data_IF_348642107447
#
_entry.id   IF_348642107447
#
_cell.length_a   1.000
_cell.length_b   1.000
_cell.length_c   1.000
_cell.angle_alpha   90.00
_cell.angle_beta   90.00
_cell.angle_gamma   90.00
#
_symmetry.space_group_name_H-M   'P 1'
#
loop_
_entity.id
_entity.type
_entity.pdbx_description
1 polymer ?
#
# COMPACT_ATOMS: atom_id res chain seq x y z
N UNK A 1 4.23 13.64 -20.64
CA UNK A 1 5.19 13.11 -19.06
C UNK A 1 5.45 14.46 -18.21
N UNK A 2 5.11 14.46 -16.75
CA UNK A 2 5.52 15.30 -15.89
C UNK A 2 6.97 15.16 -14.82
N UNK A 3 7.54 15.71 -14.70
CA UNK A 3 8.88 15.32 -14.20
C UNK A 3 8.31 15.36 -12.80
N UNK A 4 9.63 14.43 -11.92
CA UNK A 4 9.03 14.21 -10.41
C UNK A 4 8.60 14.79 -9.43
N UNK A 5 9.74 16.02 -9.76
CA UNK A 5 9.28 17.59 -8.75
C UNK A 5 7.62 17.91 -9.10
N UNK A 6 7.68 18.12 -11.00
CA UNK A 6 6.23 18.88 -11.07
C UNK A 6 5.41 17.94 -10.44
N UNK A 7 5.42 16.33 -10.32
CA UNK A 7 4.33 15.49 -9.89
C UNK A 7 4.24 15.39 -8.59
N UNK A 8 5.08 15.62 -7.97
CA UNK A 8 4.72 16.03 -6.43
C UNK A 8 4.20 17.19 -5.93
N UNK A 9 4.52 18.26 -6.62
CA UNK A 9 3.77 19.44 -6.54
C UNK A 9 2.44 19.59 -6.48
N UNK A 10 2.42 18.63 -7.82
CA UNK A 10 0.88 18.40 -8.53
C UNK A 10 0.05 17.76 -7.59
N UNK A 11 0.55 16.73 -7.53
CA UNK A 11 -0.11 15.41 -5.94
C UNK A 11 -0.19 16.38 -4.92
N UNK A 12 0.87 17.24 -4.38
CA UNK A 12 0.43 17.53 -3.08
C UNK A 12 -0.75 18.84 -2.96
N UNK A 13 -1.06 19.96 -4.15
CA UNK A 13 -1.96 20.60 -4.82
C UNK A 13 -3.38 20.23 -4.84
N UNK A 14 -3.43 18.97 -5.64
CA UNK A 14 -4.90 18.17 -5.43
C UNK A 14 -5.18 17.89 -4.56
N UNK A 15 -4.40 17.38 -3.17
CA UNK A 15 -4.39 16.78 -1.97
C UNK A 15 -5.03 18.15 -1.22
N UNK A 16 -4.73 18.86 -1.22
CA UNK A 16 -4.51 20.03 0.09
C UNK A 16 -5.41 20.99 -0.34
N UNK A 17 -6.33 21.20 -2.14
CA UNK A 17 -6.83 21.59 -2.89
C UNK A 17 -6.29 23.54 -3.00
N UNK A 18 -6.74 24.47 -2.94
CA UNK A 18 -6.03 25.64 -2.59
C UNK A 18 -5.21 25.78 -1.48
N UNK A 19 -3.60 26.16 -1.36
CA UNK A 19 -2.96 26.74 -0.48
C UNK A 19 -2.69 28.16 -0.73
N UNK A 20 -2.86 28.86 1.17
CA UNK A 20 -2.06 29.94 1.11
C UNK A 20 -0.69 29.69 1.82
N UNK A 21 0.41 29.26 0.89
CA UNK A 21 1.42 28.69 1.83
C UNK A 21 2.42 29.51 1.48
N UNK A 22 3.53 29.90 1.52
CA UNK A 22 5.02 30.35 1.10
C UNK A 22 5.58 29.30 0.63
N UNK A 23 6.25 29.62 -0.22
CA UNK A 23 7.18 28.51 -1.06
C UNK A 23 8.14 28.16 0.05
N UNK A 24 8.95 28.66 0.76
CA UNK A 24 9.41 28.14 2.14
C UNK A 24 8.63 27.10 2.52
N UNK A 25 7.71 27.71 3.13
CA UNK A 25 6.66 26.25 3.68
C UNK A 25 6.32 24.72 3.06
N UNK A 26 5.91 25.23 1.22
CA UNK A 26 5.60 24.00 0.46
C UNK A 26 7.46 23.29 0.10
N UNK A 27 8.79 24.18 0.08
CA UNK A 27 9.38 23.73 -0.02
C UNK A 27 9.76 22.32 1.37
N UNK A 28 10.02 22.81 2.65
CA UNK A 28 9.83 22.43 3.49
C UNK A 28 8.69 21.21 3.19
N UNK A 29 7.46 21.19 3.07
CA UNK A 29 6.68 19.82 2.96
C UNK A 29 7.15 19.02 2.34
N UNK A 30 7.64 19.10 0.90
CA UNK A 30 8.01 18.39 -0.14
C UNK A 30 9.83 18.01 0.07
N UNK A 31 10.52 18.38 0.98
CA UNK A 31 11.69 18.17 1.47
C UNK A 31 12.32 18.42 0.04
N UNK A 32 12.41 19.80 -0.49
CA UNK A 32 12.78 20.46 -1.98
C UNK A 32 13.66 21.65 -1.25
N UNK A 33 14.65 22.04 -1.91
CA UNK A 33 14.95 23.31 -2.09
C UNK A 33 14.19 24.36 -2.47
N UNK A 34 13.97 25.77 -2.03
CA UNK A 34 13.24 26.73 -2.13
C UNK A 34 13.67 27.42 -3.47
N UNK A 35 14.47 26.99 -4.34
CA UNK A 35 15.10 27.28 -5.95
C UNK A 35 14.87 26.31 -6.68
N UNK A 36 14.77 25.33 -6.22
CA UNK A 36 13.92 23.92 -6.67
C UNK A 36 12.67 24.26 -6.80
N UNK A 37 11.36 24.66 -5.89
CA UNK A 37 10.34 24.62 -6.16
C UNK A 37 10.09 25.79 -6.78
N UNK A 38 10.44 26.74 -7.07
CA UNK A 38 10.18 28.38 -7.84
C UNK A 38 10.88 27.81 -9.09
N UNK A 39 11.98 27.51 -9.37
CA UNK A 39 12.05 26.47 -11.44
C UNK A 39 10.71 25.85 -11.35
N UNK A 40 10.06 24.78 -10.57
CA UNK A 40 9.59 23.90 -11.02
C UNK A 40 8.08 24.77 -11.02
N UNK A 41 7.55 25.55 -10.07
CA UNK A 41 6.26 26.18 -10.37
C UNK A 41 6.20 27.19 -11.67
N UNK A 42 7.13 27.55 -11.88
CA UNK A 42 7.62 28.52 -13.14
C UNK A 42 6.97 27.77 -14.14
N UNK A 43 7.50 26.59 -14.63
CA UNK A 43 7.57 25.31 -15.50
C UNK A 43 5.97 25.05 -15.31
N UNK A 44 5.48 24.94 -14.25
CA UNK A 44 4.10 24.45 -13.91
C UNK A 44 3.10 25.33 -14.70
N UNK A 45 3.29 26.71 -14.06
CA UNK A 45 2.64 28.20 -14.74
C UNK A 45 2.77 28.07 -16.16
N UNK A 46 3.82 28.43 -16.93
CA UNK A 46 4.14 28.85 -17.85
C UNK A 46 3.45 27.04 -18.80
N UNK A 47 2.90 25.98 -18.65
CA UNK A 47 2.09 24.87 -19.16
C UNK A 47 0.60 25.01 -18.65
N UNK A 48 0.12 25.97 -17.69
CA UNK A 48 -1.10 26.05 -17.41
C UNK A 48 -1.50 25.20 -16.50
N UNK A 49 -0.33 24.23 -15.94
CA UNK A 49 -0.96 23.71 -14.97
C UNK A 49 -1.24 23.75 -14.01
N UNK A 50 -0.69 24.92 -13.05
CA UNK A 50 -1.28 25.41 -11.96
C UNK A 50 -1.40 26.77 -12.08
N UNK A 51 -2.29 27.50 -11.01
CA UNK A 51 -2.42 28.74 -11.43
C UNK A 51 -1.75 29.73 -9.96
N UNK A 52 -1.29 30.68 -10.06
CA UNK A 52 -0.25 31.36 -9.02
C UNK A 52 -0.79 32.81 -9.03
N UNK A 53 -1.00 33.36 -7.51
CA UNK A 53 -1.90 34.42 -7.36
C UNK A 53 -0.79 34.59 -6.48
N UNK A 54 -0.53 36.54 -5.51
CA UNK A 54 0.45 36.93 -4.77
C UNK A 54 -0.02 36.04 -3.23
N UNK A 55 -1.58 35.70 -3.13
CA UNK A 55 -1.56 34.90 -2.28
C UNK A 55 -2.13 33.40 -1.84
N UNK A 56 -2.23 32.87 -3.31
CA UNK A 56 -2.83 31.76 -3.34
C UNK A 56 -2.07 30.56 -4.00
N UNK A 57 -2.03 29.72 -4.64
CA UNK A 57 -1.76 28.48 -5.18
C UNK A 57 -2.56 27.15 -5.76
N UNK A 58 -3.00 26.76 -6.69
CA UNK A 58 -3.75 25.75 -7.01
C UNK A 58 -3.28 25.32 -8.19
N UNK A 59 -3.97 23.80 -8.51
CA UNK A 59 -3.90 22.84 -9.44
C UNK A 59 -5.25 23.79 -10.41
N UNK A 60 -4.79 23.65 -11.82
CA UNK A 60 -6.17 23.68 -13.18
C UNK A 60 -5.99 22.46 -13.53
N UNK A 61 -7.46 22.46 -14.59
CA UNK A 61 -8.20 21.23 -14.99
C UNK A 61 -6.45 20.92 -15.90
N UNK A 62 -6.24 21.45 -16.46
CA UNK A 62 -4.64 20.75 -17.35
C UNK A 62 -3.60 20.21 -16.28
N UNK A 63 -3.91 21.03 -14.78
CA UNK A 63 -2.95 20.25 -13.59
C UNK A 63 -3.14 18.84 -13.09
N UNK A 64 -4.75 18.91 -13.28
CA UNK A 64 -4.98 17.16 -12.76
C UNK A 64 -4.96 16.18 -14.09
N UNK A 65 -5.28 16.88 -15.54
CA UNK A 65 -5.15 16.22 -16.60
C UNK A 65 -3.69 15.37 -16.88
N UNK A 66 -3.00 16.35 -16.40
CA UNK A 66 -1.05 15.81 -15.98
C UNK A 66 -1.06 14.53 -15.28
N UNK A 67 -1.86 14.98 -13.94
CA UNK A 67 -1.91 13.58 -12.66
C UNK A 67 -2.57 11.97 -12.74
N UNK A 68 -3.59 12.57 -14.27
CA UNK A 68 -4.46 11.07 -14.47
C UNK A 68 -3.79 10.26 -14.92
N UNK A 69 -2.36 10.17 -16.00
CA UNK A 69 -1.86 8.54 -16.41
C UNK A 69 -0.70 8.41 -14.92
N UNK A 70 -1.12 9.05 -13.65
CA UNK A 70 -0.24 8.36 -12.37
C UNK A 70 -1.16 7.74 -11.68
N UNK A 71 -2.62 8.23 -12.13
CA UNK A 71 -3.94 7.59 -11.37
C UNK A 71 -3.96 6.20 -10.45
N UNK A 72 -4.08 5.74 -9.54
CA UNK A 72 -4.06 4.37 -9.16
C UNK A 72 -5.45 3.97 -8.96
N UNK A 73 -5.89 3.20 -10.02
CA UNK A 73 -7.67 2.56 -10.56
C UNK A 73 -7.61 1.40 -9.65
N UNK A 74 -6.55 0.43 -9.19
CA UNK A 74 -6.76 -0.82 -8.75
C UNK A 74 -6.02 -1.40 -7.68
N UNK A 75 -6.40 -2.08 -6.36
CA UNK A 75 -6.34 -2.65 -5.28
C UNK A 75 -6.26 -4.43 -5.65
N UNK A 76 -5.07 -5.08 -4.94
CA UNK A 76 -5.02 -6.45 -4.85
C UNK A 76 -4.79 -6.65 -3.52
N UNK A 77 -6.08 -7.40 -2.51
CA UNK A 77 -5.69 -7.20 -1.48
C UNK A 77 -5.97 -9.15 -0.93
N UNK A 78 -4.53 -9.20 -0.46
CA UNK A 78 -4.18 -10.93 -0.09
C UNK A 78 -4.52 -11.11 1.34
N UNK A 79 -5.87 -12.15 1.80
CA UNK A 79 -6.67 -12.23 2.84
C UNK A 79 -6.88 -13.76 2.68
N UNK A 80 -6.04 -14.61 2.53
CA UNK A 80 -6.22 -16.06 2.20
C UNK A 80 -5.61 -16.63 3.37
N UNK A 81 -4.75 -16.40 4.45
CA UNK A 81 -4.33 -16.86 5.73
C UNK A 81 -5.00 -17.05 6.78
N UNK A 82 -4.87 -18.53 7.48
CA UNK A 82 -5.15 -18.72 8.56
C UNK A 82 -5.48 -17.65 9.87
N UNK A 83 -4.76 -16.66 10.39
CA UNK A 83 -4.64 -16.20 11.47
C UNK A 83 -4.67 -16.83 12.38
N UNK A 84 -4.05 -18.24 12.92
CA UNK A 84 -4.23 -19.24 13.94
C UNK A 84 -3.86 -18.63 15.47
N UNK A 85 -2.54 -17.73 15.30
CA UNK A 85 -2.36 -16.88 16.49
C UNK A 85 -3.12 -15.74 16.93
N UNK A 86 -4.71 -15.69 16.37
CA UNK A 86 -5.78 -14.90 16.74
C UNK A 86 -6.31 -15.56 17.42
N UNK A 87 -6.68 -17.06 17.78
CA UNK A 87 -7.40 -17.72 18.10
C UNK A 87 -7.65 -17.07 19.76
N UNK A 88 -8.86 -17.09 20.22
CA UNK A 88 -9.85 -17.29 19.43
C UNK A 88 -10.85 -16.76 18.61
N UNK A 89 -10.79 -15.41 18.28
CA UNK A 89 -11.50 -14.59 17.28
C UNK A 89 -11.50 -15.11 15.93
N UNK A 90 -10.83 -15.94 15.41
CA UNK A 90 -10.51 -16.16 14.28
C UNK A 90 -11.26 -17.99 14.12
N UNK A 91 -11.69 -17.89 15.19
CA UNK A 91 -12.48 -19.39 15.03
C UNK A 91 -13.58 -19.60 14.03
N UNK A 92 -14.37 -18.56 13.69
CA UNK A 92 -15.60 -18.86 12.97
C UNK A 92 -15.49 -17.44 11.68
N UNK A 93 -14.07 -16.93 11.60
CA UNK A 93 -13.83 -16.07 10.59
C UNK A 93 -12.63 -15.78 10.13
N UNK A 94 -12.07 -15.87 9.38
CA UNK A 94 -10.94 -14.84 9.00
C UNK A 94 -10.28 -13.73 9.63
N UNK A 95 -9.22 -13.65 9.75
CA UNK A 95 -8.33 -12.46 10.06
C UNK A 95 -8.65 -11.62 10.15
N UNK A 96 -8.63 -11.22 8.63
CA UNK A 96 -9.71 -9.49 8.34
C UNK A 96 -11.04 -9.29 8.76
N UNK A 97 -11.65 -10.22 8.94
CA UNK A 97 -12.93 -9.75 9.17
C UNK A 97 -13.26 -9.69 10.59
N UNK A 98 -11.93 -9.62 11.50
CA UNK A 98 -12.19 -9.69 13.26
C UNK A 98 -12.48 -7.99 13.47
N UNK A 99 -13.38 -7.61 14.31
CA UNK A 99 -13.12 -6.55 14.41
C UNK A 99 -12.57 -5.66 15.38
N UNK A 100 -12.18 -4.22 15.59
CA UNK A 100 -11.41 -4.11 16.58
C UNK A 100 -12.07 -2.86 16.75
N UNK A 101 -12.37 -2.31 18.02
CA UNK A 101 -13.24 -1.13 18.26
C UNK A 101 -14.61 -1.56 17.75
N UNK A 102 -15.38 -2.49 17.20
CA UNK A 102 -16.36 -2.71 16.60
C UNK A 102 -16.43 -2.03 14.54
N UNK A 103 -15.02 -1.53 14.46
CA UNK A 103 -14.34 -2.15 12.62
C UNK A 103 -13.80 -2.77 12.54
N UNK A 104 -13.97 -3.65 11.02
CA UNK A 104 -13.40 -4.94 10.88
C UNK A 104 -11.92 -4.62 10.25
N UNK A 105 -11.17 -4.94 10.74
CA UNK A 105 -9.35 -4.83 10.08
C UNK A 105 -9.53 -4.19 8.66
N UNK A 106 -10.20 -5.31 8.03
CA UNK A 106 -9.93 -4.72 6.98
C UNK A 106 -10.96 -4.00 6.11
N UNK A 107 -11.87 -3.33 6.72
CA UNK A 107 -12.61 -2.23 6.66
C UNK A 107 -11.84 -1.10 6.46
N UNK A 108 -10.93 -0.82 7.27
CA UNK A 108 -9.76 0.11 7.24
C UNK A 108 -9.34 0.34 6.09
N UNK A 109 -8.81 -0.43 5.55
CA UNK A 109 -7.96 -0.15 4.50
C UNK A 109 -8.97 -0.26 3.03
N UNK A 110 -10.29 -0.87 3.28
CA UNK A 110 -11.40 -0.83 1.97
C UNK A 110 -11.48 0.75 1.87
N UNK A 111 -12.09 1.40 2.92
CA UNK A 111 -12.27 2.71 3.20
C UNK A 111 -11.00 3.70 2.73
N UNK A 112 -10.11 3.66 2.87
CA UNK A 112 -8.79 4.33 2.70
C UNK A 112 -8.77 4.41 1.38
N UNK A 113 -9.00 2.78 0.49
CA UNK A 113 -8.91 2.77 -0.80
C UNK A 113 -9.93 3.32 -1.71
N UNK A 114 -10.95 3.40 -0.90
CA UNK A 114 -12.44 3.98 -1.22
C UNK A 114 -12.58 6.13 -1.30
N UNK A 115 -11.99 6.27 -0.50
CA UNK A 115 -11.51 7.23 -0.38
C UNK A 115 -10.93 8.17 -1.58
N UNK A 116 -9.70 7.51 -1.67
CA UNK A 116 -8.97 7.77 -3.10
C UNK A 116 -9.60 7.45 -4.33
N UNK A 117 -10.72 6.74 -4.13
CA UNK A 117 -11.71 6.92 -5.53
C UNK A 117 -11.07 5.29 -6.10
N UNK A 118 -10.38 4.06 -5.86
CA UNK A 118 -10.34 2.97 -5.98
C UNK A 118 -11.25 2.33 -5.53
N UNK A 119 -12.06 1.94 -6.95
CA UNK A 119 -12.81 0.55 -6.53
C UNK A 119 -13.03 -0.50 -7.33
N UNK A 120 -12.11 -0.91 -8.53
CA UNK A 120 -11.68 -2.02 -8.63
C UNK A 120 -10.93 -2.98 -8.07
N UNK A 121 -11.44 -2.90 -7.34
CA UNK A 121 -10.84 -4.10 -5.71
C UNK A 121 -10.93 -5.72 -5.73
N UNK A 122 -10.16 -6.36 -5.56
CA UNK A 122 -9.62 -7.51 -5.71
C UNK A 122 -9.32 -8.17 -4.62
N UNK A 123 -9.96 -9.26 -3.52
CA UNK A 123 -9.60 -9.43 -2.63
C UNK A 123 -9.49 -10.84 -2.46
N UNK A 124 -8.38 -12.02 -2.31
CA UNK A 124 -7.68 -12.75 -2.39
C UNK A 124 -8.37 -13.67 -0.87
N UNK A 125 -9.45 -14.38 -0.86
CA UNK A 125 -9.55 -15.14 -0.11
C UNK A 125 -9.29 -16.45 0.28
N UNK A 126 -9.47 -17.50 1.38
CA UNK A 126 -8.97 -18.76 1.88
C UNK A 126 -9.62 -19.34 3.04
N UNK A 127 -8.73 -19.03 3.99
CA UNK A 127 -9.46 -19.72 4.88
C UNK A 127 -10.69 -18.66 5.57
N UNK A 128 -11.64 -19.76 5.55
CA UNK A 128 -13.44 -19.23 5.79
C UNK A 128 -13.86 -18.25 4.58
N UNK A 129 -13.85 -18.34 3.50
CA UNK A 129 -14.18 -17.51 2.53
C UNK A 129 -15.55 -17.02 2.14
N UNK A 130 -16.24 -18.07 2.57
CA UNK A 130 -17.65 -17.55 2.53
C UNK A 130 -18.02 -16.62 3.67
N UNK A 131 -17.25 -15.63 4.34
CA UNK A 131 -17.33 -15.01 5.67
C UNK A 131 -17.18 -13.73 4.83
N UNK A 132 -15.81 -14.15 3.76
CA UNK A 132 -15.80 -12.70 3.01
C UNK A 132 -17.13 -12.24 2.31
N UNK A 133 -17.91 -12.96 1.67
CA UNK A 133 -18.97 -12.19 1.14
C UNK A 133 -19.56 -11.64 2.00
N UNK A 134 -19.60 -11.12 2.95
CA UNK A 134 -20.34 -10.45 3.76
C UNK A 134 -19.77 -8.73 3.57
N UNK A 135 -18.47 -8.99 2.66
CA UNK A 135 -18.22 -7.28 2.50
C UNK A 135 -18.76 -6.82 1.76
N UNK A 136 -19.06 -7.30 0.56
CA UNK A 136 -19.89 -7.00 -0.74
C UNK A 136 -21.31 -6.54 -0.30
N UNK A 137 -22.00 -6.42 1.06
CA UNK A 137 -22.92 -5.60 1.64
C UNK A 137 -22.65 -4.08 1.92
N UNK A 138 -21.18 -3.84 2.15
CA UNK A 138 -20.49 -2.81 2.26
C UNK A 138 -19.90 -2.32 1.09
N UNK A 139 -19.36 -3.12 0.29
CA UNK A 139 -18.53 -3.00 -1.23
C UNK A 139 -18.69 -3.81 -1.95
N UNK A 140 -20.03 -3.23 -2.61
CA UNK A 140 -21.11 -4.35 -3.91
C UNK A 140 -20.09 -4.39 -5.21
N UNK A 141 -18.52 -3.37 -5.20
CA UNK A 141 -17.89 -3.77 -6.44
C UNK A 141 -16.81 -4.49 -6.39
N UNK A 142 -16.51 -4.63 -5.13
CA UNK A 142 -14.99 -5.18 -4.83
C UNK A 142 -15.65 -7.04 -5.71
N UNK A 143 -14.17 -7.65 -5.83
CA UNK A 143 -14.16 -8.49 -6.29
C UNK A 143 -13.66 -9.94 -5.51
N UNK A 144 -14.36 -11.36 -5.33
CA UNK A 144 -13.73 -11.98 -4.20
C UNK A 144 -13.56 -13.19 -5.47
N UNK A 145 -12.00 -13.54 -4.79
CA UNK A 145 -11.16 -14.73 -5.76
C UNK A 145 -11.03 -15.45 -4.85
N UNK A 146 -10.87 -16.98 -4.73
CA UNK A 146 -10.62 -18.16 -3.92
C UNK A 146 -9.64 -18.74 -3.60
N UNK A 147 -8.76 -18.73 -3.32
CA UNK A 147 -7.45 -19.52 -2.98
C UNK A 147 -7.24 -20.68 -2.24
N UNK A 148 -8.16 -21.92 -3.38
CA UNK A 148 -7.96 -23.16 -2.63
C UNK A 148 -6.56 -24.18 -2.15
N UNK A 149 -5.51 -23.20 -2.27
CA UNK A 149 -3.98 -23.71 -1.99
C UNK A 149 -3.43 -23.53 -0.57
N UNK A 150 -4.26 -22.30 -0.04
CA UNK A 150 -4.26 -21.46 1.42
C UNK A 150 -3.60 -22.35 2.40
N UNK A 151 -3.90 -23.68 2.56
CA UNK A 151 -3.24 -25.16 3.49
C UNK A 151 -2.19 -25.57 3.10
N UNK A 152 -1.86 -25.17 1.89
CA UNK A 152 -0.97 -26.20 1.49
C UNK A 152 0.63 -25.47 0.65
N UNK A 153 0.35 -23.99 0.81
CA UNK A 153 1.40 -23.55 -0.25
C UNK A 153 0.86 -21.57 0.47
N UNK A 154 2.30 -21.15 0.77
CA UNK A 154 2.36 -19.80 0.87
C UNK A 154 1.46 -18.48 0.65
N UNK A 155 1.77 -17.62 1.01
CA UNK A 155 0.45 -16.44 -0.04
C UNK A 155 1.12 -15.95 -1.54
N UNK A 156 2.23 -16.48 -1.69
CA UNK A 156 2.26 -16.24 -2.79
C UNK A 156 1.29 -16.95 -4.26
N UNK A 157 0.73 -17.80 -3.69
CA UNK A 157 -0.44 -18.89 -4.51
C UNK A 157 -1.38 -17.64 -4.61
N UNK A 158 -1.67 -16.52 -3.63
CA UNK A 158 -2.62 -15.34 -3.86
C UNK A 158 -2.45 -14.62 -4.45
N UNK A 159 -0.91 -14.41 -4.81
CA UNK A 159 -0.16 -13.89 -6.01
C UNK A 159 -0.63 -14.27 -7.09
N UNK A 160 -0.40 -15.64 -7.82
CA UNK A 160 -0.33 -16.21 -8.88
C UNK A 160 -2.04 -16.20 -8.93
N UNK A 161 -3.14 -16.28 -8.44
CA UNK A 161 -4.50 -16.19 -8.48
C UNK A 161 -5.08 -14.70 -9.07
N UNK A 162 -4.56 -14.17 -8.48
CA UNK A 162 -4.38 -12.46 -8.60
C UNK A 162 -4.07 -11.75 -10.18
N UNK A 163 -2.62 -13.04 -10.84
CA UNK A 163 -2.20 -12.55 -11.78
C UNK A 163 -2.95 -11.42 -13.03
N UNK A 164 -4.13 -12.31 -13.19
CA UNK A 164 -4.98 -11.46 -14.39
C UNK A 164 -5.58 -9.86 -13.70
N UNK A 165 -5.05 -9.59 -13.15
CA UNK A 165 -5.56 -8.78 -12.09
C UNK A 165 -4.47 -7.47 -11.90
N UNK A 166 -3.28 -7.96 -11.84
CA UNK A 166 -2.14 -7.09 -11.58
C UNK A 166 -1.81 -6.47 -13.08
N UNK A 167 -2.14 -5.56 -13.40
CA UNK A 167 -1.88 -4.91 -14.40
C UNK A 167 -2.27 -3.08 -14.18
N UNK A 168 -1.95 -2.50 -15.21
CA UNK A 168 -2.19 -1.00 -15.33
C UNK A 168 -1.76 0.25 -14.11
N UNK A 169 -0.79 -0.47 -13.24
CA UNK A 169 -0.08 -0.23 -11.87
C UNK A 169 -1.83 -0.25 -11.45
N UNK A 170 -0.95 -0.89 -9.73
CA UNK A 170 -2.06 -1.16 -8.94
C UNK A 170 -1.60 -1.26 -7.75
N UNK A 171 -1.90 -1.12 -6.63
CA UNK A 171 -2.00 -1.46 -4.69
C UNK A 171 -2.02 -3.23 -4.55
N UNK A 172 -0.89 -3.44 -3.89
CA UNK A 172 -1.31 -4.70 -3.80
C UNK A 172 -0.71 -4.54 -2.33
N UNK A 173 -1.96 -5.20 -1.33
CA UNK A 173 -1.88 -5.19 0.01
C UNK A 173 -2.02 -6.38 1.01
N UNK A 174 -1.23 -6.58 2.22
CA UNK A 174 -2.00 -7.47 2.94
C UNK A 174 -3.16 -7.31 3.78
N UNK A 175 -4.22 -8.15 4.26
CA UNK A 175 -5.62 -7.83 4.77
C UNK A 175 -5.28 -7.56 6.00
N UNK A 176 -4.23 -7.84 6.92
CA UNK A 176 -3.97 -7.99 8.35
C UNK A 176 -3.69 -7.13 9.54
N UNK A 177 -3.53 -5.66 8.28
CA UNK A 177 -3.58 -4.21 8.83
C UNK A 177 -4.49 -3.15 9.10
N UNK A 178 -4.70 -2.95 10.90
CA UNK A 178 -5.32 -1.86 10.69
C UNK A 178 -5.01 -0.49 10.05
N UNK A 179 -6.04 0.25 9.32
CA UNK A 179 -4.83 1.92 9.18
C UNK A 179 -5.85 2.49 9.67
N UNK A 180 -5.23 3.17 10.70
CA UNK A 180 -5.46 3.97 11.60
C UNK A 180 -5.14 5.43 10.80
N UNK A 181 -4.82 5.73 9.60
CA UNK A 181 -4.32 6.62 9.12
C UNK A 181 -5.01 6.38 7.90
N UNK A 182 -6.20 6.75 6.94
CA UNK A 182 -6.30 6.78 5.44
C UNK A 182 -5.47 7.28 4.43
N UNK A 183 -4.86 8.45 5.03
CA UNK A 183 -3.89 9.29 4.20
C UNK A 183 -2.56 8.87 3.58
N UNK A 184 -2.37 7.67 4.06
CA UNK A 184 -1.35 6.73 3.55
C UNK A 184 -1.31 5.55 2.44
N UNK A 185 -2.70 6.09 2.23
CA UNK A 185 -3.44 5.16 0.61
C UNK A 185 -3.56 6.56 0.10
N UNK A 186 -2.22 7.05 -0.95
CA UNK A 186 -2.48 7.88 -2.21
C UNK A 186 -3.35 7.72 -3.28
N UNK A 187 -3.82 8.88 -3.98
CA UNK A 187 -4.85 8.82 -5.18
C UNK A 187 -3.55 8.54 -6.71
N UNK A 188 -2.63 9.15 -6.26
CA UNK A 188 -1.38 9.06 -7.18
C UNK A 188 -0.36 8.53 -6.76
N UNK A 189 0.56 8.09 -7.80
CA UNK A 189 1.78 7.66 -7.89
C UNK A 189 2.69 7.55 -8.80
N UNK A 190 3.87 7.76 -8.71
CA UNK A 190 4.94 8.11 -9.41
C UNK A 190 5.75 6.64 -10.02
N UNK A 191 6.32 6.52 -8.73
CA UNK A 191 7.11 5.09 -8.97
C UNK A 191 6.36 3.95 -8.41
N UNK A 192 6.69 2.52 -8.45
CA UNK A 192 6.81 1.26 -7.91
C UNK A 192 7.56 1.76 -6.21
N UNK A 193 6.77 1.24 -4.92
CA UNK A 193 7.07 1.68 -3.59
C UNK A 193 6.43 0.96 -2.50
N UNK A 194 6.65 0.67 -1.23
CA UNK A 194 6.53 0.06 -0.22
C UNK A 194 6.00 0.70 0.72
N UNK A 195 5.31 0.81 1.42
CA UNK A 195 4.96 1.60 2.82
C UNK A 195 6.11 0.87 4.04
N UNK A 196 6.51 1.93 4.89
CA UNK A 196 7.79 1.46 5.74
C UNK A 196 7.70 2.34 7.07
N UNK A 197 7.47 1.78 7.89
CA UNK A 197 7.44 2.99 9.28
C UNK A 197 9.47 3.01 9.72
N UNK A 198 10.17 3.72 10.08
CA UNK A 198 11.14 4.01 10.82
C UNK A 198 11.48 2.86 12.21
N UNK A 199 12.56 2.34 12.46
CA UNK A 199 12.55 1.50 13.07
C UNK A 199 14.73 1.23 14.01
N UNK A 200 14.71 2.05 14.97
CA UNK A 200 15.83 1.86 15.20
C UNK A 200 16.35 0.26 15.75
N UNK A 201 15.38 -0.32 15.52
CA UNK A 201 15.16 -2.11 15.61
C UNK A 201 14.64 -2.81 15.81
N UNK A 202 14.38 -3.83 14.89
CA UNK A 202 13.03 -5.00 14.90
C UNK A 202 13.78 -5.79 14.82
N UNK A 203 12.86 -6.53 15.43
CA UNK A 203 12.54 -8.70 15.11
C UNK A 203 11.94 -8.95 13.93
N UNK A 204 11.21 -8.29 13.31
CA UNK A 204 10.41 -8.34 12.21
C UNK A 204 11.12 -8.21 11.02
N UNK A 205 10.16 -8.69 9.82
CA UNK A 205 10.71 -7.82 8.59
C UNK A 205 11.07 -6.53 8.06
N UNK A 206 11.89 -6.55 7.77
CA UNK A 206 12.33 -4.91 7.64
C UNK A 206 13.13 -4.59 6.44
N UNK A 207 13.15 -3.16 5.81
CA UNK A 207 13.99 -2.80 4.94
C UNK A 207 15.11 -2.05 5.07
N UNK A 208 16.17 -2.07 4.89
CA UNK A 208 17.79 -1.08 4.34
C UNK A 208 17.08 -0.20 3.53
N UNK A 209 17.27 1.15 3.54
CA UNK A 209 16.60 2.01 2.57
C UNK A 209 18.27 2.22 1.79
N UNK A 210 18.16 2.76 0.74
CA UNK A 210 19.84 3.13 -0.50
C UNK A 210 19.64 4.27 -1.54
N UNK A 211 19.57 5.30 -1.41
CA UNK A 211 19.66 6.01 -2.23
C UNK A 211 17.92 6.34 -2.74
N UNK A 212 16.72 6.40 -1.41
CA UNK A 212 15.15 6.43 -1.68
C UNK A 212 15.00 4.67 -1.64
N UNK A 213 15.52 4.05 -1.81
CA UNK A 213 15.13 2.92 -2.56
C UNK A 213 15.07 1.53 -1.61
N UNK A 214 14.78 0.40 -1.83
CA UNK A 214 14.97 -0.84 -0.75
C UNK A 214 16.39 -1.17 -1.13
N UNK A 215 17.13 -1.43 -0.20
CA UNK A 215 18.72 -2.13 -0.79
C UNK A 215 18.94 -3.35 -0.04
N UNK A 216 18.12 -3.66 1.16
CA UNK A 216 17.88 -4.91 1.78
C UNK A 216 16.40 -5.42 2.46
N UNK A 217 16.07 -6.49 2.49
CA UNK A 217 15.07 -7.13 2.45
C UNK A 217 14.84 -8.85 3.93
N UNK A 218 14.83 -8.00 4.86
CA UNK A 218 15.41 -9.23 5.88
C UNK A 218 14.46 -9.35 6.97
N UNK A 219 14.46 -10.11 8.24
CA UNK A 219 14.11 -10.75 8.85
C UNK A 219 14.89 -10.54 10.63
N UNK A 220 14.67 -8.73 11.24
CA UNK A 220 15.31 -8.60 12.50
C UNK A 220 16.42 -7.53 11.78
N UNK A 221 16.83 -6.31 12.04
CA UNK A 221 17.63 -5.21 11.80
C UNK A 221 17.69 -4.16 12.69
N UNK A 222 18.77 -3.14 12.06
CA UNK A 222 18.64 -2.03 13.21
C UNK A 222 18.66 -0.66 11.97
N UNK A 223 18.79 0.73 12.45
CA UNK A 223 18.23 1.26 11.75
C UNK A 223 17.46 1.30 10.08
N UNK A 224 16.49 0.82 10.43
CA UNK A 224 15.73 0.12 9.04
C UNK A 224 14.18 0.76 8.52
N UNK A 225 13.50 -0.31 8.17
CA UNK A 225 12.01 0.27 7.87
C UNK A 225 11.07 -0.82 8.49
N UNK A 226 10.20 -0.46 8.91
CA UNK A 226 9.41 -1.92 9.35
C UNK A 226 8.82 -2.02 7.91
N UNK A 227 8.52 -2.97 7.86
CA UNK A 227 7.76 -3.78 6.15
C UNK A 227 6.28 -3.84 6.96
N UNK A 228 5.17 -2.90 5.97
CA UNK A 228 4.18 -2.77 6.27
C UNK A 228 3.82 -3.80 4.72
N UNK A 229 2.44 -4.21 4.28
CA UNK A 229 2.53 -5.36 3.14
C UNK A 229 1.31 -4.27 2.38
N UNK A 230 1.69 -2.92 2.12
CA UNK A 230 1.22 -2.21 1.40
C UNK A 230 2.07 -1.56 0.73
N UNK A 231 2.20 -2.17 -0.67
CA UNK A 231 2.91 -1.51 -2.19
C UNK A 231 1.62 -1.14 -3.27
N UNK A 232 2.54 -0.11 -4.15
CA UNK A 232 2.33 0.39 -5.31
C UNK A 232 3.72 -0.52 -6.26
N UNK A 233 2.84 -0.83 -7.40
CA UNK A 233 3.35 -1.40 -8.85
C UNK A 233 2.99 -0.47 -9.75
N UNK A 234 3.80 0.02 -10.47
CA UNK A 234 4.14 0.76 -11.67
C UNK A 234 3.30 -0.71 -13.04
N UNK A 235 2.62 0.13 -14.10
CA UNK A 235 2.44 -1.06 -14.95
C UNK A 235 3.41 -1.85 -15.50
N UNK A 236 4.47 -0.95 -15.69
CA UNK A 236 5.59 -2.14 -15.96
C UNK A 236 6.02 -2.84 -14.98
N UNK A 237 6.07 -2.85 -13.66
CA UNK A 237 6.83 -3.45 -12.69
C UNK A 237 5.52 -4.94 -12.35
N UNK A 238 4.14 -4.08 -12.64
CA UNK A 238 2.86 -5.33 -12.67
C UNK A 238 3.20 -6.50 -13.41
N UNK A 239 4.10 -5.86 -14.91
CA UNK A 239 4.38 -6.75 -15.93
C UNK A 239 5.24 -7.68 -15.56
N UNK A 240 6.34 -7.50 -15.19
CA UNK A 240 7.53 -8.16 -14.54
C UNK A 240 6.95 -8.84 -13.74
N UNK A 241 6.51 -8.42 -12.29
CA UNK A 241 5.83 -9.20 -10.62
C UNK A 241 5.04 -10.50 -11.58
N UNK A 242 4.10 -10.58 -12.70
CA UNK A 242 3.28 -11.75 -12.95
C UNK A 242 4.36 -12.13 -13.82
N UNK A 243 5.05 -12.40 -14.44
CA UNK A 243 6.18 -12.83 -14.92
C UNK A 243 7.41 -13.80 -14.12
N UNK A 244 7.73 -13.06 -13.30
CA UNK A 244 9.07 -13.43 -12.09
C UNK A 244 8.00 -14.47 -10.90
N UNK A 245 6.89 -14.05 -10.48
CA UNK A 245 5.79 -14.71 -9.95
C UNK A 245 5.77 -15.93 -10.34
N UNK A 246 5.31 -15.88 -11.63
CA UNK A 246 4.74 -17.20 -12.22
C UNK A 246 6.23 -18.24 -12.37
N UNK A 247 7.58 -17.34 -13.01
CA UNK A 247 8.56 -18.18 -12.93
C UNK A 247 9.24 -18.78 -11.67
N UNK A 248 9.11 -17.88 -10.22
CA UNK A 248 9.62 -18.59 -9.20
C UNK A 248 8.50 -19.51 -8.51
N UNK A 249 7.25 -19.59 -8.81
CA UNK A 249 6.00 -19.94 -8.25
C UNK A 249 6.05 -22.02 -8.81
N UNK A 250 6.72 -21.45 -10.23
CA UNK A 250 6.73 -22.85 -10.68
C UNK A 250 7.97 -23.98 -10.83
N UNK A 251 9.19 -23.06 -9.62
CA UNK A 251 10.64 -23.63 -9.44
C UNK A 251 10.51 -24.65 -8.16
N UNK A 252 11.01 -24.95 -7.86
CA UNK A 252 11.21 -26.42 -6.49
C UNK A 252 10.79 -25.43 -5.34
N UNK A 253 10.07 -25.43 -4.53
CA UNK A 253 9.94 -24.89 -3.11
C UNK A 253 9.27 -23.64 -3.47
N UNK A 254 9.37 -23.38 -4.54
CA UNK A 254 8.54 -21.62 -5.38
C UNK A 254 7.64 -21.51 -4.23
N UNK A 255 6.46 -22.36 -4.34
CA UNK A 255 4.99 -22.58 -3.28
C UNK A 255 4.98 -22.42 -2.06
N UNK A 256 5.89 -22.38 -1.50
CA UNK A 256 6.35 -22.09 0.25
C UNK A 256 6.70 -21.12 0.46
N UNK A 257 7.07 -20.41 -0.99
CA UNK A 257 7.56 -18.59 -0.52
C UNK A 257 6.40 -17.50 -0.21
N UNK A 258 7.28 -16.61 0.05
CA UNK A 258 5.93 -15.65 0.28
C UNK A 258 6.76 -14.71 -1.04
N UNK A 259 4.75 -13.63 -1.06
CA UNK A 259 5.19 -13.06 -2.36
C UNK A 259 5.75 -11.82 -2.80
N UNK A 260 6.69 -11.49 -1.36
CA UNK A 260 7.62 -10.11 -1.60
C UNK A 260 8.84 -10.70 -1.74
N UNK A 261 9.55 -12.25 -1.24
CA UNK A 261 10.50 -12.64 -1.54
C UNK A 261 10.80 -12.55 -3.01
N UNK A 262 10.02 -12.22 -3.93
CA UNK A 262 10.39 -12.35 -5.16
C UNK A 262 10.81 -11.18 -5.62
N UNK A 263 10.18 -9.59 -5.59
CA UNK A 263 10.63 -8.67 -6.00
C UNK A 263 11.92 -8.12 -4.93
N UNK A 264 12.21 -8.64 -3.76
CA UNK A 264 12.75 -7.86 -2.85
C UNK A 264 14.11 -8.80 -2.74
N UNK A 265 14.26 -10.45 -3.07
CA UNK A 265 15.03 -11.26 -2.46
C UNK A 265 15.62 -12.39 -3.60
N UNK A 266 14.71 -12.71 -4.70
CA UNK A 266 15.03 -13.55 -5.29
C UNK A 266 15.07 -13.40 -6.81
N UNK A 267 14.35 -12.05 -7.04
CA UNK A 267 14.54 -11.05 -8.29
C UNK A 267 15.00 -9.52 -8.41
N UNK A 268 15.26 -9.64 -7.18
CA UNK A 268 15.41 -8.31 -6.43
C UNK A 268 15.98 -7.33 -8.23
N UNK A 269 17.02 -7.52 -8.09
CA UNK A 269 17.68 -6.63 -9.61
C UNK A 269 16.90 -6.38 -10.97
N UNK A 270 15.44 -6.63 -10.69
CA UNK A 270 14.32 -6.31 -11.44
C UNK A 270 13.75 -4.98 -11.31
N UNK A 271 14.18 -4.53 -10.10
CA UNK A 271 12.86 -3.59 -9.46
C UNK A 271 13.73 -2.70 -9.05
N UNK A 272 13.41 -1.84 -9.02
CA UNK A 272 13.53 -0.79 -8.22
C UNK A 272 12.57 0.50 -7.51
N UNK A 273 12.15 -0.33 -6.39
CA UNK A 273 11.56 0.18 -5.25
C UNK A 273 11.66 0.58 -4.16
N UNK A 274 10.99 2.00 -4.52
CA UNK A 274 11.10 3.28 -3.42
C UNK A 274 10.21 2.64 -1.76
N UNK A 275 10.91 3.36 -1.12
CA UNK A 275 10.75 2.95 0.36
C UNK A 275 10.08 4.10 0.64
N UNK A 276 8.23 4.42 0.88
CA UNK A 276 7.73 5.59 1.05
C UNK A 276 7.42 5.63 2.69
N UNK A 277 8.17 6.81 3.88
CA UNK A 277 7.88 6.46 4.79
C UNK A 277 6.64 7.14 5.86
N UNK A 278 5.91 6.24 6.46
CA UNK A 278 4.60 6.46 7.22
C UNK A 278 5.24 6.24 8.99
N UNK A 279 4.18 6.83 9.86
CA UNK A 279 4.32 6.58 11.23
C UNK A 279 3.97 5.45 11.57
N UNK A 280 4.70 4.83 12.39
CA UNK A 280 4.58 3.50 13.36
C UNK A 280 2.87 3.78 13.70
N UNK A 281 2.27 4.70 14.14
CA UNK A 281 0.57 4.99 14.08
C UNK A 281 -0.04 4.60 13.39
N UNK A 282 0.55 5.03 12.37
CA UNK A 282 -0.71 5.23 11.09
C UNK A 282 -1.07 3.62 10.50
N UNK A 283 -0.29 2.95 10.68
CA UNK A 283 -0.68 1.50 10.30
C UNK A 283 -0.07 0.19 11.48
N UNK A 284 -1.43 -0.37 11.91
CA UNK A 284 -0.99 -1.09 13.05
C UNK A 284 -1.27 -2.99 12.29
N UNK A 285 -0.24 -3.37 12.56
CA UNK A 285 -0.44 -4.78 12.43
C UNK A 285 -0.62 -5.79 13.54
N UNK A 286 -1.02 -6.61 13.31
CA UNK A 286 -2.11 -7.30 14.54
C UNK A 286 -2.15 -8.97 14.27
N UNK A 287 -1.03 -9.36 14.73
CA UNK A 287 -0.21 -10.20 14.63
C UNK A 287 -0.98 -11.46 15.13
N UNK A 288 -1.42 -10.86 17.07
CA UNK A 288 -1.53 -12.46 17.75
C UNK A 288 -2.67 -11.47 18.29
N UNK A 289 -3.81 -12.52 19.47
CA UNK A 289 -4.48 -12.41 20.25
C UNK A 289 -4.09 -11.33 21.41
N UNK A 290 -3.02 -11.40 21.95
CA UNK A 290 -2.65 -10.44 22.78
C UNK A 290 -2.39 -9.12 22.24
N UNK A 291 -1.85 -8.50 20.95
CA UNK A 291 -2.17 -7.01 20.52
C UNK A 291 -3.60 -7.02 20.02
N UNK A 292 -4.53 -7.80 19.61
CA UNK A 292 -5.77 -7.66 19.56
C UNK A 292 -6.22 -6.87 20.74
N UNK A 293 -6.10 -7.82 22.38
CA UNK A 293 -7.08 -7.82 23.29
C UNK A 293 -6.51 -6.25 24.06
N UNK A 294 -5.00 -5.60 23.69
CA UNK A 294 -4.31 -4.37 23.20
C UNK A 294 -5.03 -3.09 23.04
N UNK A 295 -5.68 -3.38 21.97
CA UNK A 295 -6.32 -2.39 21.04
C UNK A 295 -7.84 -2.05 21.32
N UNK A 296 -8.50 -3.30 21.74
CA UNK A 296 -9.76 -3.09 21.78
C UNK A 296 -10.18 -4.23 23.25
N UNK A 297 -10.44 -3.37 24.35
CA UNK A 297 -11.06 -3.75 25.63
C UNK A 297 -11.80 -5.42 25.42
N UNK A 298 -12.91 -5.61 24.28
CA UNK A 298 -14.07 -6.76 24.17
C UNK A 298 -12.92 -7.98 24.21
N UNK A 299 -11.73 -7.96 23.80
CA UNK A 299 -10.60 -8.88 23.56
C UNK A 299 -10.21 -9.21 24.91
N UNK A 300 -10.29 -8.97 26.08
CA UNK A 300 -9.72 -8.90 27.56
C UNK A 300 -9.99 -10.22 28.52
N UNK A 301 -11.29 -10.42 28.85
CA UNK A 301 -12.39 -11.15 29.43
C UNK A 301 -12.57 -12.42 28.64
N UNK A 302 -12.09 -12.85 27.58
CA UNK A 302 -12.18 -13.67 26.63
C UNK A 302 -11.10 -14.82 26.63
N UNK A 303 -11.20 -15.26 28.55
CA UNK A 303 -10.62 -16.64 28.78
C UNK A 303 -12.02 -17.73 28.94
#
# INVERSE_FOLDING_TARGET
MISRYEFEILSYLEREGQISRSIRSLADTLCLSGGTVLSVLDALEARELIRRTDQNLSITSYGLDALEPYRVKRAIIVAAGFGSRMMPATADKPKPMVTVNGVRIIDTLLDALVKVGITDIVVVGGYQFEKLKELLQKYPFIRLLNNTHYKSENNISSAIIALDYMRDGCYFCEADLYISNPEVILKYQYSSNILGAYSMETDDWSFKMQDGCVSEYKKGNTFCYNYYGISYWTPEDCKKLCADWAEVYSAPEGKDLFWEFVPFINKRSNYRVEIRPCRKQDIIEIDNYYELAQLDPMYRDAR
#
